data_IF_040268583219
#
_entry.id   IF_040268583219
#
_cell.length_a   1.000
_cell.length_b   1.000
_cell.length_c   1.000
_cell.angle_alpha   90.00
_cell.angle_beta   90.00
_cell.angle_gamma   90.00
#
_symmetry.space_group_name_H-M   'P 1'
#
loop_
_entity.id
_entity.type
_entity.pdbx_description
1 polymer ?
#
# COMPACT_ATOMS: atom_id res chain seq x y z
N UNK A 1 -22.32 11.83 -30.94
CA UNK A 1 -20.64 11.43 -30.35
C UNK A 1 -20.56 12.66 -29.62
N UNK A 2 -19.93 13.73 -29.55
CA UNK A 2 -19.10 14.98 -28.78
C UNK A 2 -20.57 15.13 -27.59
N UNK A 3 -21.53 14.93 -27.32
CA UNK A 3 -22.66 14.63 -26.02
C UNK A 3 -23.11 14.13 -25.86
N UNK A 4 -22.40 12.60 -25.94
CA UNK A 4 -23.17 10.96 -26.02
C UNK A 4 -21.83 10.61 -25.00
N UNK A 5 -20.95 11.21 -25.00
CA UNK A 5 -18.77 10.36 -24.61
C UNK A 5 -19.25 11.30 -23.24
N UNK A 6 -18.95 10.39 -22.13
CA UNK A 6 -18.85 10.47 -20.79
C UNK A 6 -17.19 11.81 -20.94
N UNK A 7 -17.56 12.80 -20.20
CA UNK A 7 -16.32 13.50 -19.50
C UNK A 7 -15.14 12.60 -19.28
N UNK A 8 -14.12 12.98 -19.60
CA UNK A 8 -12.96 12.17 -19.12
C UNK A 8 -12.30 12.71 -17.64
N UNK A 9 -12.76 11.22 -17.05
CA UNK A 9 -12.33 11.56 -15.47
C UNK A 9 -10.95 12.15 -15.13
N UNK A 10 -10.64 12.59 -14.20
CA UNK A 10 -8.93 12.84 -13.29
C UNK A 10 -8.35 11.50 -12.62
N UNK A 11 -7.29 11.36 -12.87
CA UNK A 11 -6.78 10.36 -12.24
C UNK A 11 -5.82 10.60 -10.84
N UNK A 12 -6.25 10.08 -9.78
CA UNK A 12 -5.64 10.23 -8.43
C UNK A 12 -4.64 9.80 -8.43
N UNK A 13 -3.14 10.31 -7.67
CA UNK A 13 -1.83 9.82 -7.88
C UNK A 13 -1.27 10.27 -6.34
N UNK A 14 -0.91 9.30 -5.52
CA UNK A 14 -0.13 9.23 -4.28
C UNK A 14 1.04 10.30 -4.63
N UNK A 15 1.57 11.33 -3.42
CA UNK A 15 2.62 12.60 -4.26
C UNK A 15 3.86 11.07 -3.33
N UNK A 16 4.53 11.09 -4.06
CA UNK A 16 5.70 10.37 -3.39
C UNK A 16 7.23 10.83 -3.18
N UNK A 17 6.68 12.93 -3.32
CA UNK A 17 8.11 13.66 -2.84
C UNK A 17 7.20 14.02 -1.45
N UNK A 18 8.46 15.11 -1.07
CA UNK A 18 8.44 15.46 -0.30
C UNK A 18 8.45 17.16 -0.10
N UNK A 19 7.91 18.61 0.15
CA UNK A 19 7.64 19.64 -0.12
C UNK A 19 9.15 20.36 0.63
N UNK A 20 9.28 19.95 1.53
CA UNK A 20 10.54 20.05 2.46
C UNK A 20 12.02 19.34 1.87
N UNK A 21 11.94 18.64 1.21
CA UNK A 21 13.05 17.88 0.50
C UNK A 21 12.76 18.53 -1.02
N UNK A 22 11.94 18.44 -1.92
CA UNK A 22 11.93 18.61 -2.64
C UNK A 22 10.76 20.34 -3.38
N UNK A 23 11.54 21.73 -2.94
CA UNK A 23 10.34 22.55 -3.20
C UNK A 23 9.62 22.75 -4.30
N UNK A 24 8.86 22.82 -4.58
CA UNK A 24 8.28 23.22 -5.88
C UNK A 24 8.23 22.24 -6.90
N UNK A 25 8.41 20.87 -6.63
CA UNK A 25 8.51 19.71 -7.21
C UNK A 25 7.52 18.43 -6.70
N UNK A 26 7.00 17.76 -7.39
CA UNK A 26 5.56 17.27 -7.15
C UNK A 26 6.20 15.66 -7.91
N UNK A 27 6.75 15.02 -7.00
CA UNK A 27 6.56 13.07 -7.73
C UNK A 27 5.64 12.74 -7.18
N UNK A 28 5.45 11.99 -8.66
CA UNK A 28 4.47 10.50 -8.21
C UNK A 28 5.06 9.63 -8.61
N UNK A 29 4.40 8.13 -8.27
CA UNK A 29 4.98 6.79 -8.20
C UNK A 29 3.62 6.17 -9.34
N UNK A 30 4.04 5.96 -10.41
CA UNK A 30 2.93 5.66 -11.59
C UNK A 30 2.86 4.22 -11.90
N UNK A 31 2.46 3.71 -12.24
CA UNK A 31 1.83 2.30 -12.48
C UNK A 31 1.46 2.35 -13.80
N UNK A 32 2.13 1.59 -15.35
CA UNK A 32 1.97 1.51 -16.54
C UNK A 32 0.85 0.41 -16.93
N UNK A 33 -0.18 0.53 -17.01
CA UNK A 33 -1.18 -0.74 -17.33
C UNK A 33 -1.62 -0.47 -18.49
N UNK A 34 -1.10 -2.09 -18.61
CA UNK A 34 -0.51 -2.23 -20.28
C UNK A 34 -1.48 -3.81 -19.97
N UNK A 35 -3.19 -4.04 -20.73
CA UNK A 35 -3.14 -5.56 -21.02
C UNK A 35 -4.01 -5.89 -22.53
N UNK A 36 -4.12 -7.18 -22.62
CA UNK A 36 -4.24 -8.03 -23.88
C UNK A 36 -6.31 -7.61 -23.66
N UNK A 37 -7.09 -7.02 -24.75
CA UNK A 37 -8.31 -7.37 -25.18
C UNK A 37 -8.04 -8.45 -26.35
N UNK A 38 -8.92 -9.37 -25.32
CA UNK A 38 -9.86 -10.36 -26.24
C UNK A 38 -11.50 -9.93 -26.43
N UNK A 39 -11.18 -9.17 -27.39
CA UNK A 39 -12.41 -8.95 -28.77
C UNK A 39 -12.71 -9.74 -29.73
N UNK A 40 -14.11 -9.84 -29.85
CA UNK A 40 -14.77 -11.02 -31.05
C UNK A 40 -14.41 -10.00 -32.59
N UNK A 41 -13.45 -9.08 -32.36
CA UNK A 41 -13.22 -9.22 -33.63
C UNK A 41 -11.66 -8.97 -33.79
N UNK A 42 -10.81 -9.80 -33.21
CA UNK A 42 -9.35 -9.74 -33.43
C UNK A 42 -8.22 -9.25 -31.84
N UNK A 43 -7.33 -10.57 -31.55
CA UNK A 43 -6.25 -10.21 -30.76
C UNK A 43 -5.77 -8.77 -30.66
N UNK A 44 -6.08 -8.06 -29.51
CA UNK A 44 -5.42 -6.20 -29.80
C UNK A 44 -4.62 -5.95 -28.48
N UNK A 45 -3.91 -5.19 -28.34
CA UNK A 45 -3.30 -4.75 -27.20
C UNK A 45 -4.11 -3.05 -26.58
N UNK A 46 -4.55 -3.83 -25.83
CA UNK A 46 -5.37 -2.45 -25.12
C UNK A 46 -3.91 -1.88 -24.48
N UNK A 47 -4.07 -0.41 -24.26
CA UNK A 47 -3.08 -0.05 -23.68
C UNK A 47 -3.47 1.84 -22.82
N UNK A 48 -3.72 2.25 -21.48
CA UNK A 48 -3.82 3.12 -21.49
C UNK A 48 -2.49 3.77 -21.16
N UNK A 49 -2.01 4.38 -22.72
CA UNK A 49 -0.83 5.06 -22.46
C UNK A 49 -1.44 6.80 -22.16
N UNK A 50 -0.60 7.63 -21.16
CA UNK A 50 -0.82 8.90 -21.01
C UNK A 50 0.75 9.63 -21.71
N UNK A 51 0.37 11.04 -22.57
CA UNK A 51 2.18 11.63 -22.69
C UNK A 51 2.31 11.98 -21.59
N UNK A 52 3.65 11.63 -21.36
CA UNK A 52 4.46 12.30 -20.47
C UNK A 52 5.72 12.58 -21.06
N UNK A 53 5.68 13.86 -20.73
CA UNK A 53 7.16 15.00 -21.01
C UNK A 53 8.26 14.82 -20.08
N UNK A 54 9.46 14.06 -20.28
CA UNK A 54 10.15 13.49 -19.23
C UNK A 54 9.69 12.47 -18.26
N UNK A 55 9.52 11.18 -18.44
CA UNK A 55 9.50 9.80 -17.52
C UNK A 55 10.74 9.00 -18.10
N UNK A 56 11.18 8.76 -16.81
CA UNK A 56 12.49 7.79 -17.37
C UNK A 56 12.30 6.49 -17.38
N UNK A 57 11.40 5.59 -18.63
CA UNK A 57 11.44 4.87 -19.08
C UNK A 57 11.98 3.03 -17.73
N UNK A 58 11.40 3.07 -16.67
CA UNK A 58 11.37 1.64 -15.83
C UNK A 58 11.03 0.69 -17.23
N UNK A 59 10.80 -0.83 -16.59
CA UNK A 59 10.52 -1.77 -17.27
C UNK A 59 9.43 -1.94 -17.07
N UNK A 60 8.12 -2.82 -17.32
CA UNK A 60 6.68 -2.80 -16.44
C UNK A 60 7.22 -3.92 -15.51
N UNK A 61 7.28 -2.73 -14.27
CA UNK A 61 7.15 -3.11 -13.05
C UNK A 61 5.73 -3.02 -12.63
N UNK A 62 5.63 -4.09 -11.70
CA UNK A 62 4.24 -3.80 -11.24
C UNK A 62 4.58 -2.97 -9.29
N UNK A 63 3.81 -2.14 -9.40
CA UNK A 63 4.16 -1.20 -8.37
C UNK A 63 2.68 -1.30 -7.10
N UNK A 64 2.98 -1.16 -5.97
CA UNK A 64 3.82 -1.20 -4.87
C UNK A 64 2.78 -0.91 -3.41
N UNK A 65 3.24 -2.06 -2.48
CA UNK A 65 2.19 -2.00 -1.55
C UNK A 65 3.59 -1.78 -0.34
N UNK A 66 2.67 -0.24 0.14
CA UNK A 66 3.31 0.62 1.52
C UNK A 66 2.19 0.69 2.10
N UNK A 67 2.79 -0.80 3.08
CA UNK A 67 1.94 -0.95 4.64
C UNK A 67 2.93 -0.19 5.67
N UNK A 68 2.22 0.54 6.65
CA UNK A 68 3.72 1.32 7.30
C UNK A 68 2.98 1.41 8.83
N UNK A 69 3.41 0.51 9.47
CA UNK A 69 3.10 1.02 11.11
C UNK A 69 4.16 1.73 11.81
N UNK A 70 3.36 2.89 12.11
CA UNK A 70 3.97 4.32 12.01
C UNK A 70 3.38 5.14 13.54
N UNK A 71 4.06 5.53 14.33
CA UNK A 71 3.67 6.61 14.99
C UNK A 71 3.38 7.56 14.70
N UNK A 72 2.54 7.97 13.80
CA UNK A 72 2.02 9.12 13.47
C UNK A 72 2.73 9.59 11.87
N UNK A 73 1.44 9.93 10.75
CA UNK A 73 1.68 10.45 9.56
C UNK A 73 1.74 8.75 8.41
N UNK A 74 0.98 9.17 7.37
CA UNK A 74 1.35 8.10 6.07
C UNK A 74 2.52 8.65 5.68
N UNK A 75 3.41 7.59 5.81
CA UNK A 75 5.05 7.90 4.80
C UNK A 75 4.96 6.96 3.00
N UNK A 76 3.56 6.97 2.71
CA UNK A 76 3.69 7.08 1.47
C UNK A 76 3.58 8.57 0.83
N UNK A 77 4.38 9.59 1.54
CA UNK A 77 4.42 10.61 1.38
C UNK A 77 6.06 10.79 1.77
N UNK A 78 6.70 10.82 0.78
CA UNK A 78 8.23 10.25 0.83
C UNK A 78 9.03 10.81 2.12
N UNK A 79 10.30 10.03 2.56
CA UNK A 79 11.24 9.57 2.75
C UNK A 79 12.05 11.78 2.90
N UNK A 80 11.19 12.51 3.45
CA UNK A 80 11.37 13.80 3.43
C UNK A 80 10.07 14.64 3.96
N UNK A 81 9.00 14.36 4.48
CA UNK A 81 7.81 15.18 4.61
C UNK A 81 8.10 15.16 6.18
N UNK A 82 8.76 16.24 6.65
CA UNK A 82 8.46 17.25 7.92
C UNK A 82 7.25 18.07 7.80
N UNK A 83 6.06 17.74 7.94
CA UNK A 83 4.75 18.36 7.75
C UNK A 83 4.54 17.80 9.58
N UNK A 84 4.69 17.23 10.13
CA UNK A 84 4.45 17.54 11.57
C UNK A 84 5.41 17.30 12.76
N UNK A 85 6.95 18.05 11.92
CA UNK A 85 7.46 18.26 13.29
C UNK A 85 7.49 19.00 14.50
N UNK A 86 6.75 18.25 16.15
CA UNK A 86 6.32 18.23 17.38
C UNK A 86 7.00 20.12 16.80
N UNK A 87 6.16 20.74 18.14
CA UNK A 87 6.83 22.32 17.80
C UNK A 87 8.06 22.74 18.47
N UNK A 88 9.24 21.50 19.02
CA UNK A 88 10.31 21.47 19.54
C UNK A 88 10.92 20.16 18.94
N UNK A 89 12.12 20.28 18.56
CA UNK A 89 12.53 19.11 18.06
C UNK A 89 12.94 17.93 19.07
N UNK A 90 11.96 17.43 19.31
CA UNK A 90 11.77 15.90 19.91
C UNK A 90 12.30 14.81 19.05
N UNK A 91 12.38 13.44 20.02
CA UNK A 91 12.72 12.56 18.62
C UNK A 91 11.41 12.01 18.53
N UNK A 92 11.46 11.75 16.97
CA UNK A 92 10.73 10.53 16.39
C UNK A 92 10.56 9.21 16.83
N UNK A 93 9.51 9.13 16.79
CA UNK A 93 9.02 7.61 16.99
C UNK A 93 9.82 6.85 16.20
N UNK A 94 10.22 5.29 16.59
CA UNK A 94 10.17 4.31 15.67
C UNK A 94 9.48 4.27 14.18
N UNK A 95 9.91 4.07 13.38
CA UNK A 95 8.82 3.50 12.20
C UNK A 95 9.33 2.53 11.24
N UNK A 96 8.49 1.53 11.41
CA UNK A 96 8.36 0.40 10.27
C UNK A 96 7.41 -0.16 8.78
N UNK A 97 8.73 -0.09 7.88
CA UNK A 97 7.89 -0.28 6.78
C UNK A 97 8.03 -1.38 6.47
N UNK A 98 7.03 -1.86 5.76
CA UNK A 98 6.31 -3.02 5.77
C UNK A 98 6.02 -3.02 4.23
N UNK A 99 7.18 -3.42 3.07
CA UNK A 99 6.98 -3.33 1.50
C UNK A 99 6.42 -4.85 1.27
N UNK A 100 5.88 -4.99 -0.15
CA UNK A 100 5.87 -5.95 -0.87
C UNK A 100 5.97 -6.26 -2.64
N UNK A 101 6.63 -6.44 -2.98
CA UNK A 101 7.08 -7.18 -4.53
C UNK A 101 6.73 -7.95 -4.74
N UNK A 102 7.38 -8.84 -6.23
CA UNK A 102 7.43 -9.73 -6.54
C UNK A 102 9.02 -11.01 -6.66
N UNK A 103 9.66 -9.99 -6.55
CA UNK A 103 10.92 -10.14 -6.74
C UNK A 103 12.14 -8.98 -6.56
N UNK A 104 13.40 -9.02 -5.87
CA UNK A 104 13.98 -8.02 -5.48
C UNK A 104 14.69 -7.75 -6.92
N UNK A 105 14.67 -8.52 -7.64
CA UNK A 105 15.83 -8.03 -8.50
C UNK A 105 14.78 -7.52 -9.96
N UNK A 106 13.23 -7.33 -9.82
CA UNK A 106 12.30 -6.94 -10.68
C UNK A 106 11.36 -5.64 -9.84
N UNK A 107 11.15 -5.41 -9.43
CA UNK A 107 9.80 -4.46 -9.08
C UNK A 107 10.26 -4.25 -7.34
N UNK A 108 11.65 -4.31 -6.69
CA UNK A 108 11.82 -3.84 -5.86
C UNK A 108 12.45 -1.90 -5.52
N UNK A 109 11.43 -1.32 -6.48
CA UNK A 109 11.38 -0.22 -6.27
C UNK A 109 12.00 1.03 -5.18
N UNK A 110 12.68 1.83 -4.93
CA UNK A 110 13.17 2.58 -3.87
C UNK A 110 13.58 1.84 -3.05
N UNK A 111 14.31 0.83 -3.21
CA UNK A 111 15.23 -0.04 -2.36
C UNK A 111 16.50 0.79 -2.01
N UNK A 112 17.19 1.18 -3.02
CA UNK A 112 18.00 1.91 -2.45
C UNK A 112 18.07 3.81 -0.85
N UNK A 113 16.64 4.27 -1.69
CA UNK A 113 16.27 5.09 -0.62
C UNK A 113 15.67 4.65 0.54
N UNK A 114 14.91 3.43 0.56
CA UNK A 114 14.31 2.33 2.06
C UNK A 114 15.53 2.54 2.56
N UNK A 115 16.66 1.91 2.28
CA UNK A 115 17.88 1.79 2.94
C UNK A 115 19.10 2.75 3.45
N UNK A 116 18.82 4.08 2.26
CA UNK A 116 19.27 5.14 2.85
C UNK A 116 18.13 5.99 4.09
N UNK A 117 17.09 5.51 4.20
CA UNK A 117 15.84 6.05 5.27
C UNK A 117 16.20 5.42 6.41
N UNK A 118 16.68 4.03 6.53
CA UNK A 118 16.91 3.25 7.25
C UNK A 118 18.54 3.47 8.04
N UNK A 119 19.46 3.84 7.71
CA UNK A 119 20.51 3.73 8.09
C UNK A 119 20.56 5.56 8.69
N UNK A 120 20.20 6.67 8.10
CA UNK A 120 19.59 8.36 8.50
C UNK A 120 18.87 7.96 9.60
N UNK A 121 18.04 6.74 10.05
CA UNK A 121 17.57 6.92 11.31
C UNK A 121 15.85 7.06 11.04
N UNK A 122 15.55 7.71 9.87
CA UNK A 122 13.73 7.71 9.35
C UNK A 122 13.05 6.31 9.76
N UNK A 123 13.41 5.22 9.32
CA UNK A 123 12.80 4.27 8.92
C UNK A 123 13.72 3.35 10.68
N UNK A 124 13.16 2.84 11.49
CA UNK A 124 13.95 2.01 12.52
C UNK A 124 13.79 0.70 11.90
N UNK A 125 13.32 0.28 10.29
CA UNK A 125 13.04 -1.37 10.47
C UNK A 125 12.59 -1.70 9.13
N UNK A 126 12.81 -2.31 7.71
CA UNK A 126 12.28 -2.01 6.52
C UNK A 126 12.48 -3.88 6.56
N UNK A 127 10.73 -3.94 6.44
CA UNK A 127 10.45 -5.50 5.86
C UNK A 127 10.20 -5.77 4.56
N UNK A 128 10.80 -6.81 3.66
CA UNK A 128 10.30 -7.24 2.11
C UNK A 128 9.79 -8.52 2.22
N UNK A 129 8.57 -8.32 1.73
CA UNK A 129 7.42 -9.58 1.03
C UNK A 129 7.93 -9.43 0.20
N UNK A 130 8.30 -11.19 -0.39
CA UNK A 130 8.42 -11.21 -1.75
C UNK A 130 7.47 -12.65 -2.42
N UNK A 131 6.59 -11.80 -3.44
CA UNK A 131 5.49 -12.88 -3.59
C UNK A 131 5.99 -13.99 -4.77
N UNK A 132 7.46 -13.56 -5.39
CA UNK A 132 7.63 -14.50 -6.37
C UNK A 132 9.20 -14.72 -6.58
N UNK A 133 9.73 -14.75 -5.28
CA UNK A 133 11.47 -14.93 -5.43
C UNK A 133 11.77 -16.42 -5.44
N UNK A 134 12.52 -16.38 -6.56
CA UNK A 134 12.81 -18.07 -6.67
C UNK A 134 13.72 -18.62 -5.16
N UNK A 135 13.22 -19.76 -5.11
CA UNK A 135 13.62 -20.16 -3.53
C UNK A 135 13.23 -19.99 -2.61
N UNK A 136 12.18 -19.07 -2.39
CA UNK A 136 11.47 -18.42 -1.12
C UNK A 136 10.15 -18.85 -1.35
N UNK A 137 9.31 -19.02 -0.19
CA UNK A 137 7.98 -19.43 -0.15
C UNK A 137 7.16 -18.71 -0.41
N UNK A 138 6.00 -17.94 -1.25
CA UNK A 138 5.55 -16.58 -1.36
C UNK A 138 5.04 -16.31 -0.31
N UNK A 139 5.24 -14.67 -0.49
CA UNK A 139 4.99 -14.10 1.08
C UNK A 139 4.25 -12.87 0.82
N UNK A 140 3.32 -12.20 1.83
CA UNK A 140 2.84 -11.33 1.34
C UNK A 140 3.03 -10.31 2.42
N UNK A 141 2.41 -9.14 2.74
CA UNK A 141 2.54 -7.81 3.42
C UNK A 141 2.14 -8.53 4.91
N UNK A 142 0.83 -9.08 4.55
CA UNK A 142 -0.05 -9.58 5.82
C UNK A 142 0.77 -10.69 6.58
N UNK A 143 1.10 -11.73 5.95
CA UNK A 143 2.55 -12.91 6.31
C UNK A 143 3.56 -11.95 7.25
N UNK A 144 3.99 -11.26 7.00
CA UNK A 144 5.42 -10.30 6.95
C UNK A 144 4.51 -10.09 8.63
N UNK A 145 3.48 -9.28 8.39
CA UNK A 145 3.05 -8.67 9.54
C UNK A 145 2.43 -9.66 11.03
N UNK A 146 1.88 -10.96 10.64
CA UNK A 146 1.85 -11.89 11.27
C UNK A 146 3.07 -12.72 12.11
N UNK A 147 4.07 -12.96 11.33
CA UNK A 147 5.12 -13.60 11.32
C UNK A 147 6.43 -12.81 12.33
N UNK A 148 6.31 -11.53 12.18
CA UNK A 148 7.44 -11.02 12.30
C UNK A 148 7.18 -9.64 13.26
N UNK A 149 5.39 -9.19 13.06
CA UNK A 149 5.23 -8.11 13.74
C UNK A 149 4.43 -7.68 14.86
N UNK A 150 3.79 -9.23 14.82
CA UNK A 150 2.59 -9.34 15.87
C UNK A 150 2.13 -8.28 16.65
N UNK A 151 3.72 -9.05 17.64
CA UNK A 151 3.75 -8.24 18.68
C UNK A 151 3.65 -6.95 18.61
N UNK A 152 4.69 -6.42 18.19
CA UNK A 152 5.10 -4.77 17.93
C UNK A 152 3.67 -3.40 17.13
N UNK A 153 2.25 -4.31 16.49
CA UNK A 153 1.57 -4.18 16.04
C UNK A 153 0.15 -3.82 17.29
N UNK A 154 0.13 -4.69 18.24
CA UNK A 154 -0.63 -4.70 19.29
C UNK A 154 0.26 -3.81 20.15
N UNK A 155 1.56 -3.49 20.34
CA UNK A 155 1.88 -2.94 21.08
C UNK A 155 1.94 -1.35 21.03
N UNK A 156 2.09 -1.15 19.75
CA UNK A 156 1.67 -0.05 19.06
C UNK A 156 0.43 0.64 18.94
N UNK A 157 -0.34 -0.31 18.75
CA UNK A 157 -2.09 0.50 18.31
C UNK A 157 -2.37 0.31 19.84
N UNK A 158 -2.66 -0.26 20.85
CA UNK A 158 -3.09 -0.54 21.67
C UNK A 158 -2.64 0.46 22.97
N UNK A 159 -0.86 0.14 23.26
CA UNK A 159 -0.52 0.34 24.52
C UNK A 159 0.17 2.32 24.23
N UNK A 160 0.99 1.96 22.95
CA UNK A 160 1.98 3.30 22.97
C UNK A 160 0.63 4.57 22.10
N UNK A 161 -0.11 4.12 21.59
CA UNK A 161 -0.52 5.47 20.76
C UNK A 161 -0.52 5.91 19.56
N UNK A 162 0.26 4.48 19.08
CA UNK A 162 0.61 4.60 18.01
C UNK A 162 -0.50 4.74 16.40
N UNK A 163 0.00 4.83 15.10
CA UNK A 163 -0.88 5.12 13.66
C UNK A 163 -0.42 3.27 13.10
N UNK A 164 -1.32 3.23 11.58
CA UNK A 164 -0.98 2.31 11.33
C UNK A 164 -1.50 2.40 9.58
N UNK A 165 -0.66 2.63 9.10
CA UNK A 165 -1.09 3.56 7.30
C UNK A 165 -1.19 2.29 6.71
N UNK A 166 -1.85 2.24 5.72
CA UNK A 166 -1.97 0.59 4.61
C UNK A 166 -2.33 1.66 3.15
N UNK A 167 -1.50 1.71 2.42
CA UNK A 167 -1.45 2.15 1.04
C UNK A 167 -1.44 0.89 0.25
N UNK A 168 -2.87 0.98 -1.26
CA UNK A 168 -2.22 -0.20 -1.94
C UNK A 168 -3.73 -0.67 -2.65
N UNK A 169 -3.97 -1.80 -2.97
CA UNK A 169 -5.06 -2.61 -3.53
C UNK A 169 -5.53 -2.77 -2.57
N UNK A 170 -7.28 -2.78 -3.02
CA UNK A 170 -7.92 -2.95 -1.57
C UNK A 170 -8.22 -4.37 -1.44
N UNK A 171 -7.80 -4.79 -2.24
CA UNK A 171 -8.00 -6.88 -1.91
C UNK A 171 -6.82 -6.52 -0.43
N UNK A 172 -5.86 -6.22 -0.73
CA UNK A 172 -4.51 -6.14 -0.19
C UNK A 172 -4.71 -5.67 1.33
N UNK A 173 -5.46 -4.50 1.57
CA UNK A 173 -6.16 -3.48 2.05
C UNK A 173 -7.05 -4.25 3.32
N UNK A 174 -8.01 -5.02 2.89
CA UNK A 174 -9.07 -6.32 3.66
C UNK A 174 -7.93 -7.16 3.77
N UNK A 175 -7.08 -7.73 3.00
CA UNK A 175 -6.42 -8.95 4.20
C UNK A 175 -5.35 -8.59 5.00
N UNK A 176 -4.87 -7.38 4.70
CA UNK A 176 -4.24 -6.08 6.29
C UNK A 176 -4.88 -5.91 7.59
N UNK A 177 -6.22 -5.69 7.18
CA UNK A 177 -7.05 -5.28 8.23
C UNK A 177 -7.72 -6.72 8.78
N UNK A 178 -7.89 -7.73 7.51
CA UNK A 178 -8.28 -9.40 8.72
C UNK A 178 -7.18 -9.44 9.73
N UNK A 179 -5.91 -9.70 9.08
CA UNK A 179 -4.54 -9.87 9.70
C UNK A 179 -4.41 -9.11 10.68
N UNK A 180 -4.63 -7.61 11.19
CA UNK A 180 -4.42 -6.91 11.96
C UNK A 180 -5.61 -7.32 13.32
N UNK A 181 -6.86 -7.45 12.73
CA UNK A 181 -7.67 -8.02 13.76
C UNK A 181 -7.33 -8.94 14.43
N UNK A 182 -6.98 -10.20 13.58
CA UNK A 182 -6.55 -11.40 14.60
C UNK A 182 -5.36 -11.41 15.09
N UNK A 183 -4.27 -10.52 15.13
CA UNK A 183 -2.73 -10.16 15.80
C UNK A 183 -3.72 -9.54 17.19
N UNK A 184 -4.87 -8.54 16.89
CA UNK A 184 -5.11 -7.64 17.92
C UNK A 184 -5.82 -9.03 18.89
N UNK A 185 -7.02 -9.63 18.31
CA UNK A 185 -7.74 -10.70 19.07
C UNK A 185 -6.18 -11.24 19.74
N UNK A 186 -5.37 -12.21 19.38
CA UNK A 186 -4.39 -12.89 19.69
C UNK A 186 -3.41 -12.76 21.12
N UNK A 187 -3.09 -11.52 20.54
CA UNK A 187 -1.91 -10.39 21.65
C UNK A 187 -2.75 -9.96 22.61
N UNK A 188 -3.87 -9.64 22.52
CA UNK A 188 -4.33 -8.51 23.64
C UNK A 188 -5.58 -9.55 24.27
N UNK A 189 -6.13 -10.85 23.93
CA UNK A 189 -6.61 -11.77 24.81
C UNK A 189 -7.85 -11.12 24.76
N UNK A 190 -8.62 -11.25 23.52
CA UNK A 190 -9.95 -9.99 23.03
C UNK A 190 -10.47 -11.25 22.09
N UNK A 191 -11.98 -11.40 21.54
CA UNK A 191 -12.14 -11.64 20.61
C UNK A 191 -12.25 -10.89 19.57
N UNK A 192 -12.68 -11.32 18.19
CA UNK A 192 -12.36 -11.00 17.01
C UNK A 192 -13.47 -9.80 17.01
N UNK A 193 -14.49 -9.70 17.48
CA UNK A 193 -15.37 -8.96 17.40
C UNK A 193 -14.71 -7.36 18.26
N UNK A 194 -14.27 -7.88 19.60
CA UNK A 194 -13.90 -6.42 20.29
C UNK A 194 -12.55 -5.98 19.26
N UNK A 195 -11.53 -7.16 18.53
CA UNK A 195 -10.39 -6.26 17.94
C UNK A 195 -11.15 -5.42 16.95
N UNK A 196 -12.22 -5.62 16.07
CA UNK A 196 -12.97 -5.22 15.57
C UNK A 196 -13.47 -3.62 15.91
N UNK A 197 -13.48 -3.90 17.15
CA UNK A 197 -14.27 -2.21 17.45
C UNK A 197 -13.19 -1.51 17.93
N UNK A 198 -11.78 -1.96 18.18
CA UNK A 198 -10.86 -1.71 18.64
C UNK A 198 -10.22 -0.43 17.61
N UNK A 199 -10.54 -1.67 15.75
CA UNK A 199 -9.80 -0.88 14.85
C UNK A 199 -10.76 0.14 14.46
N UNK A 200 -12.20 0.09 14.53
CA UNK A 200 -13.00 1.15 14.39
C UNK A 200 -12.91 2.70 14.85
N UNK A 201 -12.87 2.82 16.41
CA UNK A 201 -11.94 3.08 17.48
C UNK A 201 -10.81 4.14 17.02
N UNK A 202 -9.82 3.25 16.57
CA UNK A 202 -8.52 3.65 15.64
C UNK A 202 -8.73 4.68 14.69
N UNK A 203 -9.89 4.36 13.90
CA UNK A 203 -10.06 5.09 12.73
C UNK A 203 -10.51 6.34 13.10
N UNK A 204 -11.85 5.99 14.35
CA UNK A 204 -12.58 7.61 14.49
C UNK A 204 -11.44 8.42 14.93
N UNK A 205 -10.35 8.34 16.03
CA UNK A 205 -9.25 8.73 16.63
C UNK A 205 -8.39 9.13 15.59
N UNK A 206 -8.46 8.76 14.16
CA UNK A 206 -7.85 9.40 12.94
C UNK A 206 -6.14 8.57 13.43
N UNK A 207 -5.98 6.96 13.42
CA UNK A 207 -4.77 6.30 14.00
C UNK A 207 -4.90 5.13 13.23
N UNK A 208 -5.74 4.71 12.54
CA UNK A 208 -5.72 3.64 11.37
C UNK A 208 -6.13 4.53 10.44
N UNK A 209 -5.29 4.08 9.42
CA UNK A 209 -5.31 5.06 7.84
C UNK A 209 -5.22 4.13 6.71
N UNK A 210 -6.49 4.11 5.80
CA UNK A 210 -6.33 3.81 4.43
C UNK A 210 -6.57 4.59 3.09
N UNK A 211 -5.32 4.42 2.30
CA UNK A 211 -5.18 5.02 0.56
C UNK A 211 -5.09 3.80 0.04
N UNK A 212 -6.45 3.69 -0.74
CA UNK A 212 -6.55 2.55 -1.46
C UNK A 212 -7.18 2.58 -3.18
N UNK A 213 -6.53 2.61 -3.51
CA UNK A 213 -6.48 2.90 -5.06
C UNK A 213 -7.57 1.91 -6.03
N UNK A 214 -8.30 1.05 -5.60
CA UNK A 214 -9.22 0.20 -6.35
C UNK A 214 -8.71 -0.96 -6.53
N UNK A 215 -9.49 -1.74 -7.44
CA UNK A 215 -8.98 -2.96 -8.56
C UNK A 215 -8.03 -2.61 -8.78
N UNK A 216 -6.49 -2.54 -8.48
CA UNK A 216 -5.14 -2.83 -9.20
C UNK A 216 -4.19 -3.86 -9.07
N UNK A 217 -4.66 -4.40 -9.06
CA UNK A 217 -4.21 -6.06 -8.74
C UNK A 217 -4.86 -7.04 -9.29
N UNK A 218 -4.92 -8.32 -10.24
CA UNK A 218 -5.52 -9.49 -10.52
C UNK A 218 -6.70 -8.93 -11.26
N UNK A 219 -6.57 -7.78 -11.99
CA UNK A 219 -8.16 -6.96 -11.81
C UNK A 219 -9.02 -7.86 -13.02
N UNK A 220 -8.51 -8.73 -13.64
CA UNK A 220 -9.62 -9.90 -14.53
C UNK A 220 -10.10 -11.45 -13.54
N UNK A 221 -8.45 -11.74 -12.70
CA UNK A 221 -9.32 -12.78 -12.03
C UNK A 221 -10.29 -12.45 -10.82
N UNK A 222 -9.50 -11.24 -10.03
CA UNK A 222 -10.59 -10.56 -9.46
C UNK A 222 -12.21 -10.61 -9.73
N UNK A 223 -12.49 -9.19 -10.55
CA UNK A 223 -13.43 -9.41 -11.35
C UNK A 223 -14.12 -10.45 -11.72
N UNK A 224 -14.01 -11.36 -12.55
CA UNK A 224 -14.12 -12.99 -12.86
C UNK A 224 -14.92 -13.59 -11.40
N UNK A 225 -14.20 -13.64 -10.23
CA UNK A 225 -14.76 -14.10 -9.40
C UNK A 225 -16.13 -13.75 -8.66
N UNK A 226 -15.38 -12.07 -8.54
CA UNK A 226 -16.92 -11.37 -8.35
C UNK A 226 -18.31 -11.47 -9.03
N UNK A 227 -17.80 -11.30 -10.93
CA UNK A 227 -19.09 -11.82 -10.64
C UNK A 227 -19.33 -12.95 -10.73
N UNK A 228 -18.74 -14.13 -10.99
CA UNK A 228 -19.10 -15.36 -10.52
C UNK A 228 -19.57 -15.68 -9.69
N UNK A 229 -19.30 -15.29 -8.05
CA UNK A 229 -19.97 -15.56 -6.88
C UNK A 229 -21.19 -14.43 -6.77
N UNK A 230 -21.40 -13.21 -7.70
CA UNK A 230 -22.63 -12.57 -7.79
C UNK A 230 -24.01 -13.49 -8.39
N UNK A 231 -23.71 -14.49 -9.30
CA UNK A 231 -24.42 -15.45 -10.67
C UNK A 231 -24.92 -16.50 -9.32
N UNK A 232 -24.08 -16.82 -8.20
CA UNK A 232 -24.13 -17.71 -7.34
C UNK A 232 -24.84 -17.44 -5.81
N UNK A 233 -25.01 -16.50 -5.96
CA UNK A 233 -26.13 -15.61 -5.24
C UNK A 233 -27.43 -15.51 -5.49
N UNK A 234 -27.79 -15.43 -7.07
CA UNK A 234 -29.05 -15.48 -7.85
C UNK A 234 -29.52 -16.85 -7.75
N UNK A 235 -29.20 -17.95 -7.67
CA UNK A 235 -30.34 -19.23 -7.78
C UNK A 235 -30.06 -19.68 -5.93
#
# INVERSE_FOLDING_TARGET
LLSQLPLLQPRYYSISSAPGAHPGEIHLTVAVVTYHSESERGRGWGRARWGTSRASSGAPGHLQIISEVSRISPVTRGVGTRGHRPPAGGPLGPMVLVFGCRSSALDHIYREEMEQAREQGALSQVLTAFSRQPGTPKTYVQDVLRAQLAAEVHQVLCQRGGHMYVCGDVTMATEVLQTVQHILAQEGDMTLGQAGDVISELRDKNRYHEDIFGLTFRTQEVALRIRSQSFSLQE
#
